data_IF_263312969556
#
_entry.id   IF_263312969556
#
_cell.length_a   1.000
_cell.length_b   1.000
_cell.length_c   1.000
_cell.angle_alpha   90.00
_cell.angle_beta   90.00
_cell.angle_gamma   90.00
#
_symmetry.space_group_name_H-M   'P 1'
#
loop_
_entity.id
_entity.type
_entity.pdbx_description
1 polymer ?
#
# COMPACT_ATOMS: atom_id res chain seq x y z
N UNK A 1 29.63 11.55 13.11
CA UNK A 1 28.11 11.02 13.07
C UNK A 1 27.63 10.37 14.31
N UNK A 2 26.78 10.48 15.18
CA UNK A 2 25.85 9.96 16.08
C UNK A 2 25.21 8.85 15.63
N UNK A 3 24.58 7.94 15.79
CA UNK A 3 23.99 6.95 15.33
C UNK A 3 22.23 7.49 15.26
N UNK A 4 21.97 8.95 16.16
CA UNK A 4 20.49 9.21 16.01
C UNK A 4 20.39 10.04 14.47
N UNK A 5 21.88 10.59 14.29
CA UNK A 5 21.46 11.60 13.36
C UNK A 5 21.34 10.80 11.64
N UNK A 6 21.55 9.74 12.39
CA UNK A 6 21.77 8.87 10.59
C UNK A 6 20.66 8.06 11.01
N UNK A 7 19.78 7.96 11.66
CA UNK A 7 18.21 7.16 11.89
C UNK A 7 17.53 8.09 11.45
N UNK A 8 17.93 9.46 11.85
CA UNK A 8 16.68 10.75 11.86
C UNK A 8 16.58 10.86 10.40
N UNK A 9 17.61 10.95 9.58
CA UNK A 9 18.03 11.19 7.89
C UNK A 9 16.92 9.98 7.19
N UNK A 10 17.35 9.04 7.65
CA UNK A 10 16.35 7.68 7.19
C UNK A 10 15.59 7.48 7.02
N UNK A 11 14.77 7.96 8.76
CA UNK A 11 13.78 7.88 8.92
C UNK A 11 12.68 9.07 8.12
N UNK A 12 13.27 10.27 7.97
CA UNK A 12 13.08 11.46 7.22
C UNK A 12 13.19 10.92 5.29
N UNK A 13 13.97 10.45 5.25
CA UNK A 13 13.88 9.71 3.89
C UNK A 13 12.35 8.50 3.48
N UNK A 14 12.54 7.76 4.08
CA UNK A 14 11.45 6.97 4.56
C UNK A 14 10.02 7.28 4.64
N UNK A 15 9.86 8.57 5.44
CA UNK A 15 8.44 9.10 5.17
C UNK A 15 7.81 9.80 3.94
N UNK A 16 8.84 10.50 3.16
CA UNK A 16 9.05 10.78 2.08
C UNK A 16 8.73 9.78 1.01
N UNK A 17 9.27 8.86 0.85
CA UNK A 17 9.26 7.70 0.09
C UNK A 17 8.06 7.21 -0.04
N UNK A 18 7.35 7.32 1.52
CA UNK A 18 6.22 6.31 1.84
C UNK A 18 5.12 7.28 1.54
N UNK A 19 5.18 8.60 1.73
CA UNK A 19 3.65 9.75 0.96
C UNK A 19 4.15 9.51 0.12
N UNK A 20 5.47 9.74 -1.09
CA UNK A 20 5.32 9.28 -2.49
C UNK A 20 4.54 8.04 -2.72
N UNK A 21 4.66 7.05 -1.67
CA UNK A 21 4.25 5.60 -2.47
C UNK A 21 2.50 5.66 -2.35
N UNK A 22 2.20 6.36 -1.09
CA UNK A 22 0.79 6.57 -1.38
C UNK A 22 0.31 7.44 -2.52
N UNK A 23 1.00 7.82 -3.24
CA UNK A 23 0.28 8.64 -4.09
C UNK A 23 0.81 8.06 -5.63
N UNK A 24 2.06 7.18 -5.76
CA UNK A 24 2.47 6.10 -6.98
C UNK A 24 2.41 5.03 -5.98
N UNK A 25 1.37 4.39 -6.14
CA UNK A 25 0.87 3.11 -5.84
C UNK A 25 1.70 2.02 -6.37
N UNK A 26 3.30 2.07 -6.45
CA UNK A 26 4.20 0.83 -6.76
C UNK A 26 5.03 0.16 -5.18
N UNK A 27 4.62 1.07 -4.01
CA UNK A 27 5.01 0.31 -2.90
C UNK A 27 3.87 1.01 -2.08
N UNK A 28 3.59 -0.25 -1.21
CA UNK A 28 2.53 0.02 0.34
C UNK A 28 2.97 1.48 1.27
N UNK A 29 2.53 2.50 1.14
CA UNK A 29 3.68 3.63 1.64
C UNK A 29 3.17 3.47 2.86
N UNK A 30 2.32 3.22 3.32
CA UNK A 30 1.39 2.96 4.49
C UNK A 30 2.60 2.36 5.73
N UNK A 31 2.51 0.95 4.82
CA UNK A 31 3.58 -0.04 5.75
C UNK A 31 4.82 0.56 5.67
N UNK A 32 5.94 1.38 4.69
CA UNK A 32 6.94 2.11 4.62
C UNK A 32 7.17 2.85 6.20
N UNK A 33 5.88 4.16 6.47
CA UNK A 33 5.98 4.71 7.08
C UNK A 33 6.29 4.55 8.36
N UNK A 34 5.23 3.30 8.64
CA UNK A 34 5.19 2.77 10.12
C UNK A 34 6.41 1.95 10.42
N UNK A 35 7.38 1.08 9.25
CA UNK A 35 8.23 0.39 9.51
C UNK A 35 9.20 1.53 9.49
N UNK A 36 8.98 3.01 9.38
CA UNK A 36 10.83 3.63 9.30
C UNK A 36 10.32 4.14 10.58
N UNK A 37 9.15 4.94 11.03
CA UNK A 37 8.60 5.12 12.35
C UNK A 37 9.19 3.96 13.75
N UNK A 38 8.61 2.98 13.51
CA UNK A 38 9.55 1.97 14.47
C UNK A 38 11.21 1.93 14.44
N UNK A 39 11.53 1.84 13.09
CA UNK A 39 13.30 2.27 13.35
C UNK A 39 13.99 3.02 14.12
N UNK A 40 12.78 4.48 13.74
CA UNK A 40 13.22 5.43 14.29
C UNK A 40 13.10 5.17 16.37
N UNK A 41 12.08 5.18 16.60
CA UNK A 41 11.29 4.90 17.75
C UNK A 41 12.51 3.79 18.77
N UNK A 42 12.87 3.10 17.56
CA UNK A 42 13.82 2.19 18.06
C UNK A 42 15.24 2.41 18.24
N UNK A 43 15.71 3.63 17.88
CA UNK A 43 16.97 4.20 17.81
C UNK A 43 16.74 5.10 19.00
N UNK A 44 16.20 6.56 18.80
CA UNK A 44 16.03 7.08 19.89
C UNK A 44 15.61 6.77 21.54
N UNK A 45 14.68 5.65 21.87
CA UNK A 45 14.39 5.15 22.92
C UNK A 45 14.03 6.13 23.55
N UNK A 46 13.72 7.21 23.27
CA UNK A 46 12.76 8.42 24.35
C UNK A 46 11.39 8.44 24.01
N UNK A 47 10.55 9.13 24.91
CA UNK A 47 9.08 8.91 25.00
C UNK A 47 8.51 9.60 23.51
N UNK A 48 9.34 10.69 22.93
CA UNK A 48 8.88 11.45 21.64
C UNK A 48 8.87 10.66 20.49
N UNK A 49 10.23 9.32 20.70
CA UNK A 49 9.88 8.08 19.65
C UNK A 49 8.91 7.51 19.54
N UNK A 50 8.20 6.93 21.16
CA UNK A 50 7.41 6.15 21.48
C UNK A 50 5.92 7.13 20.89
N UNK A 51 6.12 8.38 21.28
CA UNK A 51 4.60 8.78 20.67
C UNK A 51 4.18 9.20 19.21
N UNK A 52 5.40 9.06 18.52
CA UNK A 52 5.48 9.87 16.80
C UNK A 52 4.92 8.53 16.30
N UNK A 53 5.20 7.30 16.83
CA UNK A 53 5.31 5.91 16.53
C UNK A 53 3.99 5.33 16.71
N UNK A 54 3.39 5.38 17.71
CA UNK A 54 1.86 5.70 18.05
C UNK A 54 0.94 6.54 17.16
N UNK A 55 1.11 7.85 17.52
CA UNK A 55 -0.03 8.10 16.28
C UNK A 55 0.43 8.78 14.94
N UNK A 56 1.66 8.59 14.45
CA UNK A 56 1.73 7.92 12.93
C UNK A 56 1.37 6.85 12.24
N UNK A 57 1.16 5.99 13.49
CA UNK A 57 1.26 4.47 12.66
C UNK A 57 -0.43 4.53 12.57
N UNK A 58 -1.44 5.32 13.90
CA UNK A 58 -3.28 5.42 13.65
C UNK A 58 -3.27 5.98 12.54
N UNK A 59 -2.54 7.30 12.06
CA UNK A 59 -2.57 7.92 10.89
C UNK A 59 -2.49 7.55 9.54
N UNK A 60 -1.39 6.78 9.50
CA UNK A 60 -1.76 5.62 8.59
C UNK A 60 -2.79 4.20 8.17
N UNK A 61 -2.88 4.11 9.21
CA UNK A 61 -4.43 3.08 9.57
C UNK A 61 -5.36 3.49 9.20
N UNK A 62 -5.70 4.64 9.51
CA UNK A 62 -6.96 5.62 9.09
C UNK A 62 -6.39 6.14 7.69
N UNK A 63 -5.77 6.28 7.14
CA UNK A 63 -5.07 6.60 5.67
C UNK A 63 -5.31 5.44 5.19
N UNK A 64 -5.09 4.32 5.59
CA UNK A 64 -5.07 3.18 4.98
C UNK A 64 -6.71 2.69 4.43
N UNK A 65 -7.12 2.81 5.40
CA UNK A 65 -9.00 2.00 5.16
C UNK A 65 -9.78 3.19 4.70
N UNK A 66 -9.34 4.37 4.69
CA UNK A 66 -10.17 5.65 4.30
C UNK A 66 -9.69 5.21 2.57
N UNK A 67 -8.48 4.99 2.40
CA UNK A 67 -8.54 4.47 0.85
C UNK A 67 -9.07 3.35 0.20
N UNK A 68 -9.13 2.46 1.24
CA UNK A 68 -9.68 1.02 0.98
C UNK A 68 -11.36 1.48 0.78
N UNK A 69 -12.07 2.15 1.83
CA UNK A 69 -13.59 2.60 2.28
C UNK A 69 -13.99 3.14 0.47
N UNK A 70 -13.01 4.29 0.56
CA UNK A 70 -13.21 5.27 -0.78
C UNK A 70 -13.26 4.50 -1.91
N UNK A 71 -12.70 3.51 -1.89
CA UNK A 71 -12.13 2.24 -3.71
C UNK A 71 -13.76 1.63 -3.80
N UNK A 72 -13.45 1.41 -2.53
CA UNK A 72 -14.98 0.10 -2.72
C UNK A 72 -16.28 0.69 -2.88
N UNK A 73 -15.91 1.76 -2.37
CA UNK A 73 -17.68 2.76 -1.99
C UNK A 73 -17.38 3.07 -3.91
N UNK A 74 -16.89 3.07 -4.22
CA UNK A 74 -16.71 3.82 -6.10
C UNK A 74 -16.96 2.71 -6.41
N UNK A 75 -16.18 1.69 -6.69
CA UNK A 75 -16.01 0.34 -7.42
C UNK A 75 -17.69 -0.14 -7.05
N UNK A 76 -18.30 -0.16 -5.80
CA UNK A 76 -19.94 -0.54 -5.94
C UNK A 76 -20.84 0.16 -6.61
N UNK A 77 -20.66 1.44 -6.62
CA UNK A 77 -21.25 2.67 -7.14
C UNK A 77 -21.27 2.36 -8.41
N UNK A 78 -20.26 1.68 -9.43
CA UNK A 78 -19.95 1.64 -11.16
C UNK A 78 -20.36 -0.07 -11.06
N UNK A 79 -21.35 -0.66 -10.22
CA UNK A 79 -22.33 -1.91 -10.37
C UNK A 79 -21.00 -2.80 -10.75
N UNK A 80 -19.58 -2.72 -10.49
CA UNK A 80 -18.57 -3.74 -10.99
C UNK A 80 -19.18 -5.28 -10.18
N UNK A 81 -19.35 -6.21 -10.39
CA UNK A 81 -19.60 -7.72 -10.01
C UNK A 81 -17.99 -7.43 -8.98
N UNK A 82 -18.54 -8.47 -7.65
CA UNK A 82 -17.27 -8.78 -7.14
C UNK A 82 -16.47 -10.01 -7.47
N UNK A 83 -17.44 -10.57 -8.33
CA UNK A 83 -16.78 -11.83 -9.16
C UNK A 83 -15.74 -11.41 -10.16
N UNK A 84 -16.15 -10.13 -11.08
CA UNK A 84 -14.96 -9.67 -12.33
C UNK A 84 -13.59 -9.43 -11.20
N UNK A 85 -13.82 -8.93 -10.04
CA UNK A 85 -12.76 -8.11 -9.26
C UNK A 85 -12.10 -9.27 -8.69
N UNK A 86 -12.82 -10.37 -8.06
CA UNK A 86 -11.91 -11.45 -7.43
C UNK A 86 -11.15 -11.94 -8.64
N UNK A 87 -11.64 -12.51 -9.98
CA UNK A 87 -10.70 -12.95 -11.26
C UNK A 87 -9.45 -12.42 -11.83
N UNK A 88 -9.96 -10.60 -11.28
CA UNK A 88 -8.93 -9.63 -11.41
C UNK A 88 -7.95 -9.49 -10.43
N UNK A 89 -7.89 -9.44 -9.42
CA UNK A 89 -7.51 -10.30 -8.35
C UNK A 89 -6.16 -11.25 -8.45
N UNK A 90 -7.05 -12.27 -8.56
CA UNK A 90 -6.44 -13.54 -8.65
C UNK A 90 -5.69 -13.78 -9.67
N UNK A 91 -5.71 -12.92 -10.84
CA UNK A 91 -4.86 -12.99 -12.07
C UNK A 91 -3.70 -12.03 -12.15
N UNK A 92 -4.00 -10.78 -11.35
CA UNK A 92 -2.84 -10.40 -11.06
C UNK A 92 -2.04 -11.03 -9.92
N UNK A 93 -2.38 -11.88 -9.03
CA UNK A 93 -1.56 -12.71 -7.80
C UNK A 93 -0.48 -13.43 -9.05
N UNK A 94 -1.37 -14.42 -10.40
CA UNK A 94 -0.54 -15.24 -10.92
C UNK A 94 0.17 -14.47 -12.00
N UNK A 95 -0.03 -13.05 -12.27
CA UNK A 95 0.79 -12.41 -12.74
C UNK A 95 2.26 -12.18 -12.34
N UNK A 96 1.63 -11.63 -11.11
CA UNK A 96 3.20 -11.31 -10.11
C UNK A 96 4.25 -12.63 -10.46
N UNK A 97 3.48 -13.99 -10.08
CA UNK A 97 4.87 -14.76 -10.16
C UNK A 97 5.42 -15.18 -11.96
N UNK A 98 4.51 -14.06 -12.74
CA UNK A 98 5.17 -14.92 -14.36
C UNK A 98 6.16 -13.79 -14.49
N UNK A 99 5.34 -12.49 -14.24
CA UNK A 99 6.44 -11.49 -14.75
C UNK A 99 6.69 -9.94 -13.38
N UNK A 100 7.84 -10.54 -12.74
CA UNK A 100 8.17 -9.63 -11.59
C UNK A 100 7.81 -8.45 -11.57
N UNK A 101 7.10 -7.49 -11.07
CA UNK A 101 6.70 -5.99 -10.70
C UNK A 101 5.51 -5.54 -11.95
N UNK A 102 5.30 -5.75 -13.16
CA UNK A 102 4.42 -5.59 -14.23
C UNK A 102 3.76 -6.44 -14.01
N UNK A 103 3.52 -7.67 -13.34
CA UNK A 103 2.80 -8.96 -13.51
C UNK A 103 1.33 -8.70 -13.02
N UNK A 104 1.51 -7.92 -11.89
CA UNK A 104 0.48 -7.50 -11.29
C UNK A 104 -0.48 -7.08 -12.26
N UNK A 105 -0.45 -5.42 -12.53
CA UNK A 105 -0.98 -5.12 -13.73
C UNK A 105 -1.51 -6.06 -14.73
N UNK A 106 -0.51 -6.21 -15.79
CA UNK A 106 -1.11 -6.87 -16.78
C UNK A 106 -1.43 -8.31 -16.21
N UNK A 107 -1.41 -9.22 -15.39
CA UNK A 107 -2.63 -10.16 -14.92
C UNK A 107 -4.27 -9.65 -14.01
N UNK A 108 -3.89 -8.23 -13.70
CA UNK A 108 -5.36 -7.95 -13.00
C UNK A 108 -6.21 -7.44 -14.34
N UNK A 109 -5.39 -7.03 -15.36
CA UNK A 109 -5.98 -6.15 -16.70
C UNK A 109 -6.99 -7.70 -17.38
N UNK A 110 -5.68 -8.73 -17.26
CA UNK A 110 -6.06 -9.77 -18.24
C UNK A 110 -7.39 -10.90 -17.60
N UNK A 111 -7.21 -11.43 -16.12
CA UNK A 111 -8.07 -11.21 -15.33
C UNK A 111 -9.37 -10.94 -15.79
N UNK A 112 -9.46 -10.09 -15.30
CA UNK A 112 -10.86 -8.60 -15.11
C UNK A 112 -11.35 -9.04 -16.82
N UNK A 113 -10.65 -8.48 -17.52
CA UNK A 113 -10.91 -8.94 -19.39
C UNK A 113 -11.48 -10.10 -19.83
N UNK A 114 -10.95 -11.89 -18.81
CA UNK A 114 -11.66 -12.79 -19.14
C UNK A 114 -13.03 -13.05 -18.25
N UNK A 115 -12.65 -12.39 -16.96
CA UNK A 115 -14.35 -12.42 -16.30
C UNK A 115 -15.43 -11.87 -17.30
N UNK A 116 -15.22 -10.54 -17.42
CA UNK A 116 -16.20 -9.42 -17.96
C UNK A 116 -16.63 -10.59 -19.76
N UNK A 117 -15.23 -11.12 -20.50
CA UNK A 117 -16.01 -11.70 -21.84
C UNK A 117 -16.49 -13.35 -21.58
N UNK A 118 -16.27 -13.84 -20.22
CA UNK A 118 -17.54 -14.86 -19.81
C UNK A 118 -18.68 -14.86 -19.44
N UNK A 119 -18.94 -12.75 -18.90
CA UNK A 119 -19.84 -12.87 -18.65
C UNK A 119 -21.31 -12.30 -19.61
N UNK A 120 -20.40 -11.73 -21.28
CA UNK A 120 -20.63 -11.68 -22.06
C UNK A 120 -21.08 -12.62 -23.22
N UNK A 121 -21.04 -13.74 -22.91
CA UNK A 121 -21.03 -15.13 -23.56
C UNK A 121 -22.53 -15.52 -23.23
#
# INVERSE_FOLDING_TARGET
MTAEIIATLITAVLLVVGCLGVIVPVLPGSILIVVGLLVWALTVQAVEGWTVLVVGSVLAVIGMAASAVLTGARLKQRQIPNRSLLYAAAGAVVGLFVIPVVGIFVGFFVGLLLSETARQR
#
